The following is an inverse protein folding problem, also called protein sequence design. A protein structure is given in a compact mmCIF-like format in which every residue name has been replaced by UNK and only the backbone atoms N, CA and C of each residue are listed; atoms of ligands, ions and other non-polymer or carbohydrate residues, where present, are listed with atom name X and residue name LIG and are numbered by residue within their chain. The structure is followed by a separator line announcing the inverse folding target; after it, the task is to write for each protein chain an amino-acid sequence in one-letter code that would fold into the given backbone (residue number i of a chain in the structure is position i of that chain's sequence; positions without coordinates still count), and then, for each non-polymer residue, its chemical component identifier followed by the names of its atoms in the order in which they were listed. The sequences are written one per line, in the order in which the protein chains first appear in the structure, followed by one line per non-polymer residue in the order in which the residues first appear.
data_IF_556962064860
#
_entry.id   IF_556962064860
#
_cell.length_a   1.000
_cell.length_b   1.000
_cell.length_c   1.000
_cell.angle_alpha   90.00
_cell.angle_beta   90.00
_cell.angle_gamma   90.00
#
_symmetry.space_group_name_H-M   'P 1'
#
loop_
_entity.id
_entity.type
_entity.pdbx_description
1 polymer ?
#
# COMPACT_ATOMS: atom_id res chain seq x y z
N UNK A 1 -19.10 -7.38 -36.40
CA UNK A 1 -17.63 -6.31 -36.68
C UNK A 1 -18.13 -5.35 -35.52
N UNK A 2 -17.17 -5.06 -34.88
CA UNK A 2 -17.06 -3.97 -33.84
C UNK A 2 -15.62 -3.81 -33.46
N UNK A 3 -14.50 -3.04 -33.59
CA UNK A 3 -13.25 -3.07 -33.36
C UNK A 3 -13.02 -2.39 -31.99
N UNK A 4 -13.15 -3.00 -30.90
CA UNK A 4 -12.79 -2.56 -29.60
C UNK A 4 -11.21 -1.59 -30.08
N UNK A 5 -11.14 -0.60 -30.00
CA UNK A 5 -10.00 0.57 -30.32
C UNK A 5 -9.51 0.23 -28.86
N UNK A 6 -8.62 -0.73 -28.51
CA UNK A 6 -7.53 -0.95 -27.23
C UNK A 6 -6.61 -0.31 -27.53
N UNK A 7 -6.85 1.18 -27.72
CA UNK A 7 -5.37 2.43 -27.78
C UNK A 7 -4.78 2.44 -26.67
N UNK A 8 -3.59 1.63 -26.23
CA UNK A 8 -2.70 1.56 -25.54
C UNK A 8 -2.48 3.78 -24.91
N UNK A 9 -2.73 4.02 -23.79
CA UNK A 9 -2.45 5.11 -23.56
C UNK A 9 -0.93 5.84 -24.02
N UNK A 10 -0.87 6.72 -24.73
CA UNK A 10 0.28 7.72 -25.36
C UNK A 10 0.84 8.06 -23.77
N UNK A 11 2.44 7.49 -23.51
CA UNK A 11 3.05 7.85 -22.29
C UNK A 11 3.31 9.56 -22.55
N UNK A 12 3.54 10.55 -22.74
CA UNK A 12 3.23 11.55 -23.44
C UNK A 12 2.26 12.86 -22.71
N UNK A 13 0.97 12.47 -22.84
CA UNK A 13 -0.38 12.70 -22.66
C UNK A 13 -0.29 13.30 -21.06
N UNK A 14 -0.06 14.45 -20.89
CA UNK A 14 0.06 15.28 -19.74
C UNK A 14 -1.30 15.18 -18.84
N UNK A 15 -1.23 14.26 -17.60
CA UNK A 15 -2.72 13.53 -17.33
C UNK A 15 -3.36 15.13 -16.83
N UNK A 16 -4.77 15.19 -16.59
CA UNK A 16 -5.68 16.64 -16.26
C UNK A 16 -5.05 16.53 -14.63
N UNK A 17 -5.17 15.69 -13.61
CA UNK A 17 -4.32 16.22 -12.52
C UNK A 17 -3.34 14.73 -12.25
N UNK A 18 -2.84 15.45 -11.15
CA UNK A 18 -1.49 14.86 -10.85
C UNK A 18 -2.21 13.56 -9.66
N UNK A 19 -0.86 12.45 -10.35
CA UNK A 19 -0.94 11.57 -8.94
C UNK A 19 0.06 12.18 -7.70
N UNK A 20 0.00 11.42 -6.51
CA UNK A 20 0.59 11.44 -5.45
C UNK A 20 1.07 9.90 -5.00
N UNK A 21 2.29 9.36 -5.37
CA UNK A 21 2.86 8.55 -4.53
C UNK A 21 2.99 7.59 -3.18
N UNK A 22 2.66 7.55 -2.71
CA UNK A 22 2.98 7.14 -1.15
C UNK A 22 4.00 5.68 -1.39
N UNK A 23 5.16 5.41 -1.43
CA UNK A 23 5.43 4.62 -0.74
C UNK A 23 6.21 4.22 0.70
N UNK A 24 6.63 3.21 1.10
CA UNK A 24 7.33 3.05 2.13
C UNK A 24 7.08 1.38 2.41
N UNK A 25 7.83 0.76 3.83
CA UNK A 25 8.06 -0.44 4.64
C UNK A 25 6.59 -0.44 4.78
N UNK A 26 6.13 -2.10 5.37
CA UNK A 26 5.33 -2.34 5.95
C UNK A 26 4.97 -1.33 7.76
N UNK A 27 3.43 -0.87 8.00
CA UNK A 27 3.37 -0.45 9.26
C UNK A 27 4.04 1.04 9.17
N UNK A 28 4.66 1.39 8.34
CA UNK A 28 4.70 2.85 8.26
C UNK A 28 3.64 4.38 8.38
N UNK A 29 2.36 3.63 7.99
CA UNK A 29 1.22 4.56 8.06
C UNK A 29 0.52 5.33 7.29
N UNK A 30 1.23 4.53 5.95
CA UNK A 30 0.99 5.14 4.10
C UNK A 30 -0.84 4.97 3.69
N UNK A 31 -1.16 4.21 4.63
CA UNK A 31 -3.00 4.17 4.24
C UNK A 31 -3.65 5.23 5.17
N UNK A 32 -3.35 5.46 6.08
CA UNK A 32 -3.68 6.64 6.82
C UNK A 32 -3.28 7.63 6.23
N UNK A 33 -2.16 7.98 6.00
CA UNK A 33 -1.56 9.68 5.35
C UNK A 33 -2.82 9.22 3.41
N UNK A 34 -2.66 8.32 2.97
CA UNK A 34 -2.84 8.19 1.91
C UNK A 34 -4.76 8.29 1.54
N UNK A 35 -5.54 8.40 2.39
CA UNK A 35 -6.60 8.49 2.92
C UNK A 35 -6.90 10.06 3.49
N UNK A 36 -6.13 10.46 4.14
CA UNK A 36 -6.32 11.89 4.51
C UNK A 36 -5.91 12.96 3.26
N UNK A 37 -4.39 12.74 2.83
CA UNK A 37 -4.03 13.24 1.41
C UNK A 37 -5.59 12.90 0.08
N UNK A 38 -5.65 11.94 0.22
CA UNK A 38 -7.43 11.98 -0.65
C UNK A 38 -8.72 12.30 -0.16
N UNK A 39 -8.94 12.70 0.83
CA UNK A 39 -9.58 13.54 1.32
C UNK A 39 -9.34 15.14 1.19
N UNK A 40 -8.32 15.30 1.64
CA UNK A 40 -7.90 16.99 1.36
C UNK A 40 -7.49 17.79 0.02
N UNK A 41 -7.49 16.77 -0.74
CA UNK A 41 -7.30 17.17 -2.36
C UNK A 41 -8.59 16.69 -3.25
N UNK A 42 -9.17 15.77 -2.74
CA UNK A 42 -10.13 15.60 -3.55
C UNK A 42 -9.89 14.42 -4.45
N UNK A 43 -9.20 13.64 -4.31
CA UNK A 43 -8.23 12.60 -4.92
C UNK A 43 -8.85 11.50 -4.63
N UNK A 44 -9.10 10.37 -5.39
CA UNK A 44 -9.29 8.91 -5.35
C UNK A 44 -7.86 7.95 -4.31
N UNK A 45 -8.59 7.70 -3.34
CA UNK A 45 -7.19 6.71 -2.42
C UNK A 45 -7.38 5.51 -3.32
N UNK A 46 -6.22 5.08 -3.80
CA UNK A 46 -5.85 3.62 -4.33
C UNK A 46 -4.79 3.08 -3.29
N UNK A 47 -5.24 2.02 -2.89
CA UNK A 47 -4.37 1.01 -2.04
C UNK A 47 -3.88 -0.73 -2.65
N UNK A 48 -2.56 -0.11 -3.12
CA UNK A 48 -2.10 -1.25 -4.39
C UNK A 48 -1.79 -2.88 -3.81
N UNK A 49 -1.58 -2.86 -2.20
CA UNK A 49 -1.35 -3.89 -1.76
C UNK A 49 -2.75 -4.73 -1.06
N UNK A 50 -3.85 -4.20 -1.55
CA UNK A 50 -5.07 -4.87 -1.83
C UNK A 50 -5.29 -5.63 -2.84
N UNK A 51 -4.58 -5.24 -4.00
CA UNK A 51 -4.73 -6.13 -5.37
C UNK A 51 -3.95 -7.26 -5.07
N UNK A 52 -2.32 -7.35 -4.61
CA UNK A 52 -1.61 -8.10 -4.25
C UNK A 52 -2.24 -9.36 -2.90
N UNK A 53 -3.36 -9.12 -2.04
CA UNK A 53 -3.89 -9.41 -1.22
C UNK A 53 -5.03 -10.26 -2.07
N UNK A 54 -5.42 -9.84 -3.16
CA UNK A 54 -6.71 -10.25 -4.11
C UNK A 54 -6.07 -11.61 -4.53
N UNK A 55 -5.25 -11.10 -5.30
CA UNK A 55 -4.60 -12.52 -5.80
C UNK A 55 -3.76 -13.41 -4.76
N UNK A 56 -3.37 -12.96 -4.07
CA UNK A 56 -3.37 -13.90 -3.13
C UNK A 56 -3.99 -14.56 -2.18
N UNK A 57 -5.44 -14.37 -2.11
CA UNK A 57 -6.80 -15.12 -1.69
C UNK A 57 -7.19 -15.72 -2.87
N UNK A 58 -7.09 -15.46 -4.02
CA UNK A 58 -7.17 -16.37 -5.17
C UNK A 58 -6.54 -17.39 -5.38
N UNK A 59 -5.44 -17.49 -5.15
CA UNK A 59 -4.41 -18.35 -5.12
C UNK A 59 -4.60 -19.76 -3.85
N UNK A 60 -4.84 -19.01 -2.63
CA UNK A 60 -5.17 -19.48 -1.83
C UNK A 60 -6.58 -20.80 -1.93
N UNK A 61 -7.63 -19.82 -2.57
CA UNK A 61 -8.97 -20.63 -2.71
C UNK A 61 -8.57 -21.62 -4.16
N UNK A 62 -7.79 -21.87 -4.78
CA UNK A 62 -7.49 -22.84 -6.19
C UNK A 62 -6.08 -23.38 -5.67
N UNK A 63 -5.69 -23.77 -3.95
CA UNK A 63 -4.57 -24.70 -3.68
C UNK A 63 -3.46 -24.33 -4.51
N UNK A 64 -2.98 -23.01 -4.99
CA UNK A 64 -1.70 -23.21 -5.49
C UNK A 64 -0.45 -22.59 -5.23
N UNK A 65 0.54 -23.03 -5.07
CA UNK A 65 1.97 -23.19 -4.68
C UNK A 65 2.13 -21.53 -5.09
N UNK A 66 2.64 -20.98 -3.39
CA UNK A 66 3.08 -19.36 -3.70
C UNK A 66 4.61 -19.47 -4.34
N UNK A 67 5.29 -20.34 -4.74
CA UNK A 67 6.32 -20.40 -5.11
C UNK A 67 6.51 -20.42 -6.68
N UNK A 68 5.38 -20.84 -7.19
CA UNK A 68 5.58 -21.37 -8.75
C UNK A 68 4.66 -20.01 -9.93
N UNK A 69 5.55 -19.50 -10.04
CA UNK A 69 5.42 -18.11 -10.82
C UNK A 69 4.37 -18.31 -11.89
N UNK A 70 4.45 -19.31 -12.62
CA UNK A 70 3.25 -19.18 -13.94
C UNK A 70 2.11 -19.64 -13.39
N UNK A 71 1.16 -20.45 -12.46
CA UNK A 71 0.05 -20.76 -12.26
C UNK A 71 -0.73 -19.40 -11.88
N UNK A 72 0.65 -18.74 -10.89
CA UNK A 72 -0.01 -17.33 -10.52
C UNK A 72 -0.33 -16.37 -10.83
N UNK A 73 -0.03 -16.38 -12.39
CA UNK A 73 0.06 -15.36 -13.26
C UNK A 73 -1.11 -15.49 -14.21
N UNK A 74 -1.43 -16.97 -15.01
CA UNK A 74 -2.37 -17.48 -15.18
C UNK A 74 -3.64 -16.87 -14.32
N UNK A 75 -3.22 -17.31 -13.56
CA UNK A 75 -4.54 -16.99 -12.37
C UNK A 75 -5.29 -15.39 -12.48
N UNK A 76 -3.98 -14.92 -11.61
CA UNK A 76 -3.92 -13.31 -12.17
C UNK A 76 -4.75 -12.60 -13.22
N UNK A 77 -4.27 -13.23 -14.62
CA UNK A 77 -4.63 -12.69 -15.99
C UNK A 77 -6.11 -13.45 -16.20
N UNK A 78 -6.95 -14.26 -15.62
CA UNK A 78 -8.28 -14.32 -15.27
C UNK A 78 -9.27 -14.08 -14.50
N UNK A 79 -8.56 -13.38 -13.73
CA UNK A 79 -8.99 -12.85 -12.49
C UNK A 79 -9.34 -11.29 -12.40
N UNK A 80 -10.41 -10.82 -11.94
CA UNK A 80 -11.43 -9.71 -12.58
C UNK A 80 -11.09 -8.75 -10.97
N UNK A 81 -10.40 -8.00 -10.73
CA UNK A 81 -10.17 -7.17 -9.40
C UNK A 81 -10.53 -5.57 -9.80
N UNK A 82 -11.53 -5.25 -8.67
CA UNK A 82 -11.90 -3.78 -8.59
C UNK A 82 -11.48 -3.17 -7.24
N UNK A 83 -10.75 -2.50 -7.44
CA UNK A 83 -10.85 -1.24 -6.36
C UNK A 83 -11.86 -0.13 -6.18
N UNK A 84 -12.93 -0.25 -5.76
CA UNK A 84 -14.05 1.16 -5.39
C UNK A 84 -13.66 1.91 -4.18
N UNK A 85 -12.87 2.81 -4.59
CA UNK A 85 -13.01 3.77 -2.93
C UNK A 85 -13.89 4.11 -2.00
N UNK A 86 -14.07 4.36 -1.13
CA UNK A 86 -14.85 4.61 -0.21
C UNK A 86 -14.15 6.05 1.12
N UNK A 87 -14.68 6.46 1.83
CA UNK A 87 -14.32 7.21 3.09
C UNK A 87 -13.52 6.39 3.62
N UNK A 88 -13.36 5.41 4.03
CA UNK A 88 -12.07 4.64 4.94
C UNK A 88 -11.50 3.07 3.82
N UNK A 89 -11.03 3.43 3.06
CA UNK A 89 -10.08 2.54 2.19
C UNK A 89 -10.84 2.38 0.82
N UNK A 90 -10.56 1.01 0.73
CA UNK A 90 -11.38 0.68 -0.42
C UNK A 90 -12.00 -0.72 -0.35
N UNK A 91 -13.29 -0.79 -0.84
CA UNK A 91 -13.96 -2.03 -1.29
C UNK A 91 -13.11 -2.41 -2.35
N UNK A 92 -12.97 -4.19 -2.30
CA UNK A 92 -11.94 -5.05 -2.66
C UNK A 92 -13.56 -5.87 -3.27
N UNK A 93 -13.32 -5.83 -4.67
CA UNK A 93 -14.43 -6.52 -5.63
C UNK A 93 -13.19 -8.12 -6.12
N UNK A 94 -13.49 -9.01 -6.52
CA UNK A 94 -12.53 -9.87 -6.50
C UNK A 94 -13.87 -11.01 -7.06
N UNK A 95 -13.84 -11.31 -9.21
CA UNK A 95 -14.76 -11.57 -9.66
C UNK A 95 -15.93 -11.40 -9.23
N UNK A 96 -16.26 -10.07 -8.51
CA UNK A 96 -18.10 -9.68 -8.41
C UNK A 96 -18.37 -9.90 -6.66
N UNK A 97 -16.99 -10.28 -5.78
CA UNK A 97 -17.22 -10.61 -4.89
C UNK A 97 -16.63 -9.82 -3.63
N UNK A 98 -17.07 -9.22 -2.45
CA UNK A 98 -16.76 -8.21 -2.04
C UNK A 98 -15.47 -9.39 -0.71
N UNK A 99 -14.20 -9.10 -1.03
CA UNK A 99 -13.35 -9.41 -0.14
C UNK A 99 -12.38 -8.66 0.79
N UNK A 100 -12.87 -7.38 1.08
CA UNK A 100 -12.05 -6.20 1.76
C UNK A 100 -12.03 -6.93 2.86
N UNK A 101 -12.96 -7.66 3.65
CA UNK A 101 -12.48 -8.36 5.12
C UNK A 101 -11.35 -9.61 4.81
N UNK A 102 -11.97 -10.00 4.03
CA UNK A 102 -11.18 -11.46 4.24
C UNK A 102 -9.80 -10.80 3.43
N UNK A 103 -9.49 -10.65 3.17
CA UNK A 103 -8.46 -10.01 2.34
C UNK A 103 -7.21 -9.33 3.53
N UNK A 104 -7.55 -9.14 4.43
CA UNK A 104 -6.78 -8.37 5.09
C UNK A 104 -6.57 -9.65 6.60
N UNK A 105 -7.27 -10.67 6.96
CA UNK A 105 -6.56 -11.53 7.40
C UNK A 105 -5.14 -11.82 7.83
N UNK A 106 -4.36 -13.10 8.31
CA UNK A 106 -3.19 -13.22 8.21
C UNK A 106 -2.06 -13.88 7.47
N UNK A 107 -3.38 -14.99 6.81
CA UNK A 107 -2.90 -15.69 6.38
C UNK A 107 -2.46 -14.82 4.76
N UNK A 108 -3.91 -14.49 3.99
CA UNK A 108 -3.46 -13.71 3.42
C UNK A 108 -2.56 -12.75 2.55
N UNK A 109 -2.80 -11.98 3.81
CA UNK A 109 -1.18 -11.21 3.84
C UNK A 109 -0.20 -12.09 4.36
N UNK A 110 0.39 -13.13 4.49
CA UNK A 110 1.26 -13.50 4.42
C UNK A 110 1.66 -14.15 2.82
N UNK A 111 0.85 -14.68 2.16
CA UNK A 111 0.62 -14.98 0.71
C UNK A 111 1.10 -14.10 -0.33
N UNK A 112 0.24 -12.75 0.19
CA UNK A 112 0.46 -11.63 -0.55
C UNK A 112 2.14 -11.01 -0.76
N UNK A 113 3.00 -11.39 0.50
CA UNK A 113 4.17 -11.42 0.24
C UNK A 113 5.03 -11.78 -0.18
N UNK A 114 4.51 -13.70 -0.43
CA UNK A 114 5.10 -14.51 -0.99
C UNK A 114 4.50 -14.33 -2.58
N UNK A 115 4.21 -14.14 -3.31
CA UNK A 115 3.66 -13.94 -4.49
C UNK A 115 4.34 -12.67 -5.44
N UNK A 116 4.10 -11.65 -4.35
CA UNK A 116 4.85 -10.64 -4.78
C UNK A 116 6.17 -9.88 -5.08
N UNK A 117 6.95 -11.36 -4.94
CA UNK A 117 8.40 -11.64 -5.40
C UNK A 117 8.62 -11.75 -6.96
N UNK A 118 7.64 -12.22 -7.78
CA UNK A 118 7.37 -12.68 -8.74
C UNK A 118 7.77 -11.67 -9.92
N UNK A 119 8.73 -11.70 -10.39
CA UNK A 119 8.46 -10.73 -11.83
C UNK A 119 7.50 -10.74 -12.91
N UNK A 120 7.13 -11.60 -13.58
CA UNK A 120 5.94 -11.78 -14.53
C UNK A 120 4.48 -10.96 -13.84
N UNK A 121 4.12 -11.90 -12.16
CA UNK A 121 3.19 -11.25 -11.72
C UNK A 121 2.92 -9.36 -11.36
N UNK A 122 4.39 -8.99 -10.84
CA UNK A 122 4.97 -7.75 -10.39
C UNK A 122 4.02 -7.14 -12.15
N UNK A 123 4.74 -7.82 -13.04
CA UNK A 123 4.63 -6.55 -14.61
C UNK A 123 3.38 -6.32 -14.51
N UNK A 124 2.12 -7.58 -14.45
CA UNK A 124 0.98 -7.44 -14.81
C UNK A 124 0.65 -6.69 -13.88
N UNK A 125 0.40 -6.30 -12.77
CA UNK A 125 0.05 -5.73 -11.64
C UNK A 125 0.26 -4.25 -11.63
N UNK A 126 1.39 -4.22 -12.26
CA UNK A 126 1.78 -2.67 -12.24
C UNK A 126 1.10 -1.75 -13.52
N UNK A 127 0.89 -2.75 -14.50
CA UNK A 127 -0.22 -2.54 -16.05
C UNK A 127 -1.71 -2.25 -15.06
N UNK A 128 -2.22 -3.21 -14.42
CA UNK A 128 -3.16 -2.84 -14.27
C UNK A 128 -3.36 -1.40 -12.92
N UNK A 129 -2.41 -1.10 -12.12
CA UNK A 129 -2.39 -0.02 -11.02
C UNK A 129 -2.12 1.32 -12.35
N UNK A 130 -1.44 1.12 -13.18
CA UNK A 130 -1.39 1.99 -13.90
C UNK A 130 -2.12 2.70 -14.95
N UNK A 131 -3.24 1.58 -15.25
CA UNK A 131 -4.73 1.59 -15.68
C UNK A 131 -5.85 2.53 -14.99
N UNK A 132 -5.32 2.14 -13.38
CA UNK A 132 -6.20 2.72 -12.13
C UNK A 132 -6.29 4.11 -12.36
N UNK A 133 -4.92 4.77 -12.23
CA UNK A 133 -4.29 6.07 -11.87
C UNK A 133 -4.49 7.10 -13.45
N UNK A 134 -4.32 6.32 -14.62
CA UNK A 134 -4.15 6.66 -16.00
C UNK A 134 -4.50 8.26 -16.34
N UNK A 135 -5.40 8.23 -15.53
CA UNK A 135 -6.59 9.98 -15.53
C UNK A 135 -5.51 11.06 -14.57
N UNK A 136 -5.21 10.26 -13.63
CA UNK A 136 -4.54 10.91 -12.35
C UNK A 136 -5.57 11.54 -11.46
N UNK A 137 -4.88 12.36 -10.59
CA UNK A 137 -6.69 12.80 -9.20
C UNK A 137 -6.44 11.88 -8.59
N UNK A 138 -5.53 10.70 -8.38
CA UNK A 138 -5.23 9.55 -7.30
C UNK A 138 -4.20 9.62 -5.94
N UNK A 139 -4.40 9.43 -5.06
CA UNK A 139 -3.19 9.20 -3.97
C UNK A 139 -3.18 7.48 -3.76
N UNK A 140 -1.83 7.22 -4.90
CA UNK A 140 -1.81 5.71 -4.70
C UNK A 140 -0.41 5.39 -3.75
N UNK A 141 -0.86 4.52 -2.95
CA UNK A 141 0.12 3.76 -2.04
C UNK A 141 0.29 2.76 -2.46
N UNK A 142 2.00 2.28 -2.01
CA UNK A 142 2.65 0.59 -1.74
C UNK A 142 4.27 0.63 -1.93
N UNK A 143 4.49 0.54 -2.41
CA UNK A 143 6.55 -0.27 -2.47
C UNK A 143 7.15 0.63 -3.52
N UNK A 144 6.65 0.53 -4.83
CA UNK A 144 7.26 1.19 -5.99
C UNK A 144 6.66 1.93 -6.73
N UNK A 145 5.37 2.47 -6.59
CA UNK A 145 4.61 3.74 -6.94
C UNK A 145 4.94 4.68 -7.52
N UNK A 146 6.02 5.22 -7.22
CA UNK A 146 6.96 6.15 -7.43
C UNK A 146 8.38 6.37 -8.59
N UNK A 147 8.54 4.84 -7.83
CA UNK A 147 9.64 3.66 -8.80
C UNK A 147 9.00 3.34 -9.93
N UNK A 148 8.20 2.14 -10.17
CA UNK A 148 7.50 1.66 -11.10
C UNK A 148 6.47 1.87 -11.70
N UNK A 149 5.50 2.03 -11.15
CA UNK A 149 4.35 2.26 -11.47
C UNK A 149 3.78 3.54 -11.94
N UNK A 150 4.07 4.87 -11.40
CA UNK A 150 4.13 6.53 -11.69
C UNK A 150 5.40 6.72 -11.38
N UNK A 151 6.59 6.71 -12.25
CA UNK A 151 8.12 6.93 -11.65
C UNK A 151 8.05 8.78 -12.34
N UNK A 152 6.85 9.02 -13.23
CA UNK A 152 6.47 10.45 -13.61
C UNK A 152 5.66 11.33 -12.31
N UNK A 153 5.09 10.76 -11.30
CA UNK A 153 4.30 11.37 -10.51
C UNK A 153 4.27 12.63 -9.84
N UNK A 154 3.48 13.48 -9.53
CA UNK A 154 4.03 14.72 -9.82
C UNK A 154 4.20 15.23 -8.26
N UNK A 155 3.98 14.20 -7.26
CA UNK A 155 4.10 14.06 -6.18
C UNK A 155 4.67 12.73 -5.73
N UNK A 156 5.73 12.64 -5.01
CA UNK A 156 6.42 11.15 -4.10
C UNK A 156 6.77 11.63 -3.17
N UNK A 157 6.56 10.69 -2.04
CA UNK A 157 6.75 10.70 -0.59
C UNK A 157 6.96 9.14 -0.41
N UNK A 158 7.83 8.98 0.46
CA UNK A 158 8.73 7.85 0.83
C UNK A 158 8.30 7.70 2.28
N UNK A 159 7.28 7.35 2.89
CA UNK A 159 6.64 7.65 4.34
C UNK A 159 7.81 6.09 5.01
N UNK A 160 8.44 6.72 6.12
CA UNK A 160 9.18 5.70 6.83
C UNK A 160 9.36 5.32 8.12
N UNK A 161 9.84 4.77 8.90
CA UNK A 161 10.03 4.79 10.85
C UNK A 161 10.72 3.91 11.52
N UNK A 162 10.91 3.94 12.16
CA UNK A 162 11.82 2.82 12.91
C UNK A 162 10.79 1.33 12.88
N UNK A 163 11.63 0.23 12.97
CA UNK A 163 11.52 -1.07 12.98
C UNK A 163 10.37 -0.73 14.30
N UNK A 164 11.19 -0.54 15.04
CA UNK A 164 10.37 -0.48 16.67
C UNK A 164 9.04 -0.12 16.53
N UNK A 165 8.88 1.26 15.94
CA UNK A 165 8.09 1.88 15.83
C UNK A 165 6.80 1.17 15.13
N UNK A 166 7.16 0.80 14.23
CA UNK A 166 6.23 0.21 13.01
C UNK A 166 5.57 -0.90 13.69
N UNK A 167 6.57 -1.44 14.37
CA UNK A 167 6.13 -3.16 14.95
C UNK A 167 4.80 -2.41 16.10
N UNK A 168 4.99 -1.42 16.79
CA UNK A 168 4.13 -1.05 17.72
C UNK A 168 2.97 -0.81 17.36
N UNK A 169 2.87 0.17 16.26
CA UNK A 169 1.66 0.19 15.18
C UNK A 169 0.60 -0.77 15.19
N UNK A 170 1.14 -1.32 14.58
CA UNK A 170 0.93 -2.88 13.67
C UNK A 170 0.35 -3.34 14.93
N UNK A 171 0.65 -4.08 16.20
CA UNK A 171 0.50 -4.29 17.08
C UNK A 171 -0.66 -3.73 17.78
N UNK A 172 -0.41 -2.82 17.88
CA UNK A 172 -1.93 -1.91 18.51
C UNK A 172 -3.33 -2.13 17.32
N UNK A 173 -2.83 -2.41 15.99
CA UNK A 173 -3.89 -2.60 15.62
C UNK A 173 -4.24 -3.70 15.41
N UNK A 174 -3.65 -4.94 15.80
CA UNK A 174 -4.04 -6.16 15.68
C UNK A 174 -4.51 -6.35 17.03
N UNK A 175 -4.13 -6.37 18.11
CA UNK A 175 -4.35 -6.70 19.65
C UNK A 175 -5.36 -6.20 20.23
N UNK A 176 -5.75 -4.76 19.84
CA UNK A 176 -6.58 -4.10 20.65
C UNK A 176 -7.66 -3.88 20.20
N UNK A 177 -8.72 -3.91 20.71
CA UNK A 177 -10.16 -3.89 20.13
C UNK A 177 -9.95 -2.16 19.54
N UNK A 178 -10.59 -1.74 18.92
CA UNK A 178 -10.73 -0.70 17.99
C UNK A 178 -11.46 0.42 18.94
N UNK A 179 -11.14 1.04 19.58
CA UNK A 179 -11.62 2.40 20.68
C UNK A 179 -11.75 3.27 19.54
N UNK A 180 -13.54 3.76 18.80
CA UNK A 180 -13.33 4.61 18.13
C UNK A 180 -12.96 5.98 18.99
N UNK A 181 -12.42 6.53 20.24
CA UNK A 181 -12.97 7.16 20.83
C UNK A 181 -11.43 7.51 21.20
N UNK A 182 -10.44 6.47 21.17
CA UNK A 182 -9.04 6.04 21.48
C UNK A 182 -7.99 7.44 20.85
N UNK A 183 -7.75 8.36 21.92
CA UNK A 183 -6.89 9.50 21.06
C UNK A 183 -5.65 9.18 20.15
N UNK A 184 -5.34 9.05 19.31
CA UNK A 184 -4.26 8.78 18.24
C UNK A 184 -3.03 9.69 18.26
N UNK A 185 -3.14 10.38 19.03
CA UNK A 185 -2.50 11.81 19.55
C UNK A 185 -0.71 11.41 20.65
N UNK A 186 -1.31 10.40 21.18
CA UNK A 186 -0.05 10.13 22.00
C UNK A 186 1.14 9.33 21.56
N UNK A 187 1.76 9.85 21.51
CA UNK A 187 3.57 9.17 21.31
C UNK A 187 3.69 7.88 21.41
N UNK A 188 3.93 6.90 20.58
CA UNK A 188 4.44 5.37 20.65
C UNK A 188 5.33 4.95 22.12
N UNK A 189 5.28 5.64 22.27
CA UNK A 189 6.46 5.80 23.19
C UNK A 189 5.84 5.90 25.04
N UNK A 190 5.01 5.84 25.42
CA UNK A 190 4.36 5.91 26.73
C UNK A 190 3.81 4.36 26.76
N UNK A 191 2.80 3.91 25.78
CA UNK A 191 2.05 2.60 26.14
C UNK A 191 3.17 1.46 26.40
N UNK A 192 4.40 1.75 26.19
CA UNK A 192 5.58 -0.08 26.51
C UNK A 192 5.62 -0.68 27.69
N UNK A 193 4.91 0.01 28.60
CA UNK A 193 5.16 0.20 29.93
C UNK A 193 4.26 -0.56 30.99
N UNK A 194 3.60 -1.50 30.35
CA UNK A 194 2.45 -2.54 30.49
C UNK A 194 1.92 -3.96 29.81
N UNK A 195 3.02 -4.00 29.45
CA UNK A 195 2.54 -5.44 28.59
C UNK A 195 2.69 -6.94 29.17
N UNK A 196 1.89 -8.10 29.10
CA UNK A 196 1.72 -9.05 29.78
C UNK A 196 2.99 -9.66 29.48
N UNK A 197 4.08 -10.98 29.63
CA UNK A 197 5.25 -11.48 28.93
C UNK A 197 3.90 -12.25 27.48
N UNK A 198 2.98 -12.27 27.06
CA UNK A 198 2.22 -13.35 25.90
C UNK A 198 2.29 -12.20 25.00
N UNK A 199 1.69 -10.75 25.82
CA UNK A 199 1.76 -9.44 24.78
C UNK A 199 3.19 -8.85 23.91
N UNK A 200 3.95 -9.17 24.85
CA UNK A 200 5.58 -9.06 24.26
C UNK A 200 6.05 -9.99 23.42
N UNK A 201 5.56 -11.16 23.40
CA UNK A 201 5.65 -12.73 22.39
C UNK A 201 5.70 -12.16 21.56
N UNK A 202 3.73 -11.94 21.52
CA UNK A 202 3.18 -11.51 20.50
C UNK A 202 3.71 -10.28 19.29
N UNK A 203 4.32 -9.36 20.38
CA UNK A 203 4.95 -7.71 19.34
C UNK A 203 5.90 -8.24 19.17
N UNK A 204 6.93 -8.86 19.60
CA UNK A 204 8.24 -9.07 18.71
C UNK A 204 7.96 -10.30 18.05
N UNK A 205 6.55 -10.96 17.51
CA UNK A 205 6.78 -11.97 16.19
C UNK A 205 6.38 -11.25 15.42
N UNK A 206 5.27 -10.49 15.78
CA UNK A 206 4.70 -9.28 14.56
C UNK A 206 5.87 -8.36 14.38
N UNK A 207 6.89 -7.96 14.73
CA UNK A 207 8.11 -7.18 14.68
C UNK A 207 8.83 -7.80 13.46
N UNK A 208 9.16 -9.50 14.04
CA UNK A 208 10.22 -10.14 13.16
C UNK A 208 9.14 -10.35 11.49
N UNK A 209 8.13 -11.09 11.78
CA UNK A 209 7.65 -11.10 10.54
C UNK A 209 7.26 -9.56 9.59
N UNK A 210 7.40 -8.60 10.07
CA UNK A 210 7.41 -7.43 9.48
C UNK A 210 8.86 -7.07 8.89
N UNK A 211 9.66 -7.32 10.07
CA UNK A 211 11.45 -7.48 9.45
C UNK A 211 11.78 -8.06 8.44
N UNK A 212 11.06 -9.48 8.18
CA UNK A 212 11.39 -10.55 7.17
C UNK A 212 10.72 -9.71 5.65
N UNK A 213 9.40 -9.22 6.27
CA UNK A 213 8.73 -9.03 4.98
C UNK A 213 9.66 -7.79 4.21
N UNK A 214 10.06 -6.94 5.08
CA UNK A 214 10.50 -5.55 4.00
C UNK A 214 12.04 -5.90 3.82
N UNK A 215 13.11 -7.01 4.43
CA UNK A 215 13.88 -7.38 3.67
C UNK A 215 13.06 -8.34 2.56
N UNK A 216 12.26 -9.25 2.16
CA UNK A 216 11.98 -9.50 0.87
C UNK A 216 11.61 -8.16 0.20
N UNK A 217 11.25 -7.32 0.39
CA UNK A 217 10.49 -5.90 -0.37
C UNK A 217 11.71 -5.04 -1.12
N UNK A 218 13.21 -5.32 0.24
CA UNK A 218 13.85 -4.35 -0.04
C UNK A 218 14.94 -5.09 -1.20
N UNK A 219 15.02 -6.70 -1.13
CA UNK A 219 15.91 -7.57 -1.95
C UNK A 219 15.20 -8.41 -3.29
N UNK A 220 14.22 -7.76 -3.29
CA UNK A 220 13.41 -8.50 -4.38
C UNK A 220 13.98 -8.09 -5.99
N UNK A 221 14.40 -8.15 -6.66
CA UNK A 221 14.88 -8.09 -8.34
C UNK A 221 14.53 -7.54 -9.19
N UNK A 222 12.97 -7.36 -9.00
CA UNK A 222 12.03 -6.12 -9.48
C UNK A 222 11.68 -5.16 -8.49
N UNK A 223 11.31 -4.05 -8.93
CA UNK A 223 11.38 -3.10 -8.35
C UNK A 223 11.37 -3.10 -6.56
N UNK A 224 12.36 -3.61 -6.39
CA UNK A 224 12.58 -3.23 -4.89
C UNK A 224 12.05 -2.01 -4.14
N UNK A 225 11.85 -1.85 -3.00
CA UNK A 225 11.37 -0.88 -1.84
C UNK A 225 12.17 -0.21 -1.93
N UNK A 226 12.27 0.87 -2.44
CA UNK A 226 13.06 1.94 -2.06
C UNK A 226 12.93 3.65 -2.55
N UNK A 227 13.09 4.62 -1.98
CA UNK A 227 12.81 5.92 -2.40
C UNK A 227 13.05 6.10 -3.66
N UNK A 228 12.47 6.97 -4.87
CA UNK A 228 12.90 6.88 -5.71
C UNK A 228 13.36 8.54 -5.37
N UNK A 229 14.74 8.71 -6.93
CA UNK A 229 15.70 9.58 -6.41
C UNK A 229 14.74 11.13 -6.00
N UNK A 230 13.36 11.20 -6.66
CA UNK A 230 12.95 12.33 -6.23
C UNK A 230 12.10 12.56 -5.31
N UNK A 231 11.83 11.33 -4.79
CA UNK A 231 11.24 11.18 -3.51
C UNK A 231 11.14 12.02 -2.38
N UNK A 232 10.19 12.76 -1.75
CA UNK A 232 10.59 13.23 -0.33
C UNK A 232 10.43 12.50 0.03
N UNK A 233 11.46 12.53 1.46
CA UNK A 233 11.30 10.96 2.51
C UNK A 233 10.78 11.75 3.80
N UNK A 234 9.91 11.34 3.81
CA UNK A 234 8.95 11.66 5.59
C UNK A 234 9.19 10.54 6.98
N UNK A 235 10.10 10.60 7.65
CA UNK A 235 10.38 9.67 8.99
C UNK A 235 9.19 10.67 9.85
N UNK A 236 8.53 9.37 10.05
CA UNK A 236 7.50 9.67 11.23
C UNK A 236 8.09 8.80 12.76
N UNK A 237 9.35 8.45 12.74
CA UNK A 237 9.88 7.94 13.92
C UNK A 237 9.65 8.53 15.11
N UNK A 238 9.25 9.64 15.26
CA UNK A 238 9.10 10.67 16.11
C UNK A 238 8.03 11.91 16.56
N UNK A 239 7.27 11.61 15.39
CA UNK A 239 6.23 12.38 14.96
C UNK A 239 5.13 12.13 15.18
N UNK A 240 4.30 12.91 15.76
CA UNK A 240 2.85 12.51 16.22
C UNK A 240 2.03 12.09 14.66
N UNK A 241 1.06 12.05 14.53
CA UNK A 241 -0.20 11.59 13.44
C UNK A 241 -0.56 13.09 13.03
N UNK A 242 -0.84 13.88 13.13
CA UNK A 242 -1.24 15.20 13.11
C UNK A 242 -0.17 15.54 12.51
N UNK A 243 1.47 16.09 13.13
CA UNK A 243 2.74 16.65 12.11
C UNK A 243 3.00 15.46 11.59
N UNK A 244 2.99 14.21 11.07
CA UNK A 244 2.83 13.74 10.01
C UNK A 244 2.16 14.27 8.36
N UNK A 245 0.49 14.16 8.95
CA UNK A 245 -0.47 15.07 7.98
C UNK A 245 0.20 15.87 7.63
N UNK A 246 0.31 17.06 8.62
CA UNK A 246 0.81 18.66 8.41
C UNK A 246 2.20 18.63 7.53
N UNK A 247 3.13 17.48 7.66
CA UNK A 247 4.34 17.68 6.68
C UNK A 247 3.94 17.39 5.33
N UNK A 248 2.68 16.41 5.09
CA UNK A 248 2.93 15.50 3.92
C UNK A 248 1.67 16.65 3.32
N UNK A 249 0.91 17.29 3.92
CA UNK A 249 0.12 18.80 3.21
C UNK A 249 1.22 19.68 2.24
N UNK A 250 2.19 19.82 3.62
CA UNK A 250 2.67 20.94 2.65
C UNK A 250 3.82 20.32 1.89
N UNK A 251 4.23 19.64 1.64
CA UNK A 251 5.04 18.44 0.45
C UNK A 251 3.94 18.51 -0.94
N UNK A 252 2.67 18.02 -0.43
CA UNK A 252 2.43 17.96 -1.81
C UNK A 252 1.96 19.61 -2.38
N UNK A 253 1.25 20.07 -1.19
CA UNK A 253 1.05 21.75 -1.90
C UNK A 253 2.35 22.40 -2.38
N UNK A 254 3.54 22.20 -2.52
CA UNK A 254 4.97 23.11 -2.61
C UNK A 254 5.31 22.22 -4.38
N UNK A 255 4.46 20.92 -4.33
CA UNK A 255 4.74 20.03 -5.57
C UNK A 255 3.64 20.27 -6.93
N UNK A 256 2.19 20.99 -6.09
CA UNK A 256 1.18 21.15 -6.98
C UNK A 256 1.47 22.65 -7.33
N UNK A 257 0.65 23.25 -8.39
CA UNK A 257 0.82 24.42 -8.82
C UNK A 257 -0.78 24.85 -7.84
N UNK A 258 -0.64 26.35 -7.84
CA UNK A 258 -1.04 26.92 -7.71
C UNK A 258 -2.69 27.47 -7.83
N UNK A 259 -3.83 26.73 -6.74
CA UNK A 259 -5.42 26.84 -7.50
C UNK A 259 -5.64 28.11 -7.81
#
# INVERSE_FOLDING_TARGET
MSNSNDAVPNPTARRQRPVIAIDGPAGAGKSTLAAHLARRFGFLNLETGAMYRAVALKAIENDLDFDEEQPLLDLAESTRIRLEPQMEGNRVLLDGVDVSRRIRDTDVTAAASRVSVHPHLRAWMVRQQRALGAKGGVVMEGRDIGTAVFPDAEVKIFLDASPEVRGDRRYRQVALPRDPDADQSEPAQLAAAQHTPDQLADQQRLLREMKERDERDRNRAQSPLRPASDAVILDSTTLTLDQVLQQAEQIVRSHLPPE
#
